data_IF_699831795831
#
_entry.id   IF_699831795831
#
_cell.length_a   1.000
_cell.length_b   1.000
_cell.length_c   1.000
_cell.angle_alpha   90.00
_cell.angle_beta   90.00
_cell.angle_gamma   90.00
#
_symmetry.space_group_name_H-M   'P 1'
#
loop_
_entity.id
_entity.type
_entity.pdbx_description
1 polymer ?
#
# COMPACT_ATOMS: atom_id res chain seq x y z
N UNK A 1 -6.72 -4.38 -9.73
CA UNK A 1 -7.11 -5.27 -10.35
C UNK A 1 -8.62 -5.21 -10.05
N UNK A 2 -9.31 -5.58 -11.20
CA UNK A 2 -10.92 -5.77 -11.36
C UNK A 2 -11.65 -5.95 -12.88
N UNK A 3 -12.66 -7.16 -12.91
CA UNK A 3 -12.78 -7.54 -14.22
C UNK A 3 -13.45 -6.62 -15.16
N UNK A 4 -14.66 -5.44 -14.50
CA UNK A 4 -15.01 -4.64 -15.26
C UNK A 4 -13.76 -3.50 -16.26
N UNK A 5 -12.45 -3.10 -15.48
CA UNK A 5 -11.59 -2.61 -16.19
C UNK A 5 -10.83 -3.39 -17.04
N UNK A 6 -10.57 -5.03 -17.21
CA UNK A 6 -10.19 -5.73 -18.09
C UNK A 6 -11.03 -5.93 -19.10
N UNK A 7 -12.17 -6.25 -18.91
CA UNK A 7 -13.51 -6.32 -19.70
C UNK A 7 -13.44 -4.66 -20.69
N UNK A 8 -13.34 -3.73 -20.47
CA UNK A 8 -13.30 -2.36 -20.78
C UNK A 8 -11.87 -2.37 -21.89
N UNK A 9 -10.96 -2.35 -20.84
CA UNK A 9 -9.61 -2.67 -21.86
C UNK A 9 -9.35 -3.46 -22.97
N UNK A 10 -9.84 -4.86 -22.81
CA UNK A 10 -10.43 -5.28 -23.92
C UNK A 10 -11.18 -5.23 -25.14
N UNK A 11 -12.55 -4.69 -24.91
CA UNK A 11 -13.18 -3.73 -25.55
C UNK A 11 -12.53 -2.16 -26.67
N UNK A 12 -11.64 -1.73 -25.90
CA UNK A 12 -10.83 -0.78 -26.60
C UNK A 12 -9.88 -1.16 -27.42
N UNK A 13 -9.83 -2.68 -27.16
CA UNK A 13 -8.74 -3.21 -28.21
C UNK A 13 -7.27 -3.26 -27.40
N UNK A 14 -6.89 -3.16 -26.18
CA UNK A 14 -5.78 -3.93 -25.91
C UNK A 14 -5.99 -5.64 -25.82
N UNK A 15 -4.74 -6.03 -25.64
CA UNK A 15 -4.42 -7.53 -25.98
C UNK A 15 -3.01 -7.65 -24.95
N UNK A 16 -2.88 -7.13 -24.29
CA UNK A 16 -1.65 -7.27 -23.42
C UNK A 16 -1.69 -6.29 -22.20
N UNK A 17 -2.18 -7.10 -21.15
CA UNK A 17 -1.62 -6.70 -19.64
C UNK A 17 -0.39 -6.60 -19.05
N UNK A 18 0.01 -5.84 -19.03
CA UNK A 18 1.42 -5.75 -17.37
C UNK A 18 0.85 -5.51 -16.12
N UNK A 19 1.27 -6.03 -14.81
CA UNK A 19 0.75 -5.32 -13.56
C UNK A 19 2.11 -4.82 -13.35
N UNK A 20 2.18 -4.44 -11.85
CA UNK A 20 2.75 -3.47 -11.91
C UNK A 20 3.04 -3.10 -10.06
N UNK A 21 3.60 -3.94 -9.30
CA UNK A 21 2.91 -4.42 -7.76
C UNK A 21 1.47 -4.50 -7.56
N UNK A 22 1.36 -5.28 -8.09
CA UNK A 22 -0.15 -5.83 -7.75
C UNK A 22 -0.20 -7.27 -8.94
N UNK A 23 -1.30 -8.26 -9.03
CA UNK A 23 -1.35 -8.91 -9.66
C UNK A 23 -1.39 -10.35 -9.20
N UNK A 24 -0.81 -10.68 -8.45
CA UNK A 24 -0.18 -12.39 -7.66
C UNK A 24 -1.21 -12.95 -6.78
N UNK A 25 -2.43 -12.32 -6.23
CA UNK A 25 -3.73 -12.22 -5.56
C UNK A 25 -5.14 -12.48 -6.51
N UNK A 26 -4.67 -11.98 -7.89
CA UNK A 26 -5.95 -11.62 -8.97
C UNK A 26 -5.98 -12.44 -9.62
N UNK A 27 -6.36 -13.88 -8.81
CA UNK A 27 -6.37 -14.93 -9.70
C UNK A 27 -7.94 -15.29 -10.63
N UNK A 28 -8.80 -14.57 -9.89
CA UNK A 28 -9.93 -14.66 -10.79
C UNK A 28 -10.19 -13.39 -12.01
N UNK A 29 -9.78 -12.32 -12.12
CA UNK A 29 -9.56 -11.57 -13.01
C UNK A 29 -8.56 -11.67 -13.91
N UNK A 30 -7.36 -12.28 -13.60
CA UNK A 30 -6.34 -12.76 -14.79
C UNK A 30 -6.99 -13.78 -15.39
N UNK A 31 -7.55 -14.94 -14.64
CA UNK A 31 -8.64 -16.20 -15.45
C UNK A 31 -9.18 -15.02 -16.27
N UNK A 32 -10.16 -14.12 -16.00
CA UNK A 32 -11.24 -13.49 -16.84
C UNK A 32 -10.08 -12.93 -18.09
N UNK A 33 -9.04 -12.35 -18.11
CA UNK A 33 -8.19 -11.31 -19.13
C UNK A 33 -8.25 -12.60 -20.16
N UNK A 34 -7.51 -14.01 -19.58
CA UNK A 34 -7.40 -15.29 -20.11
C UNK A 34 -8.52 -15.90 -21.09
N UNK A 35 -9.09 -15.90 -20.82
CA UNK A 35 -10.85 -16.37 -21.40
C UNK A 35 -10.85 -14.99 -22.49
N UNK A 36 -10.90 -13.51 -22.33
CA UNK A 36 -10.57 -12.87 -23.49
C UNK A 36 -9.69 -12.73 -24.37
N UNK A 37 -8.71 -13.42 -24.43
CA UNK A 37 -7.80 -13.89 -24.84
C UNK A 37 -6.80 -13.17 -24.94
N UNK A 38 -6.71 -12.28 -23.86
CA UNK A 38 -5.35 -11.48 -23.74
C UNK A 38 -4.40 -12.12 -23.60
N UNK A 39 -2.56 -11.94 -23.32
CA UNK A 39 -1.53 -11.79 -22.81
C UNK A 39 -1.62 -10.75 -21.52
N UNK A 40 -1.11 -11.66 -20.13
CA UNK A 40 -0.68 -10.90 -19.32
C UNK A 40 0.37 -11.58 -18.44
N UNK A 41 1.18 -10.10 -18.07
CA UNK A 41 2.83 -10.50 -17.49
C UNK A 41 2.13 -9.67 -15.79
N UNK A 42 2.16 -10.90 -14.91
CA UNK A 42 2.71 -10.34 -13.61
C UNK A 42 3.82 -9.78 -12.91
N UNK A 43 4.04 -8.62 -12.77
CA UNK A 43 5.32 -8.07 -11.85
C UNK A 43 4.86 -7.81 -10.71
N UNK A 44 5.07 -8.39 -9.46
CA UNK A 44 4.47 -8.00 -8.34
C UNK A 44 5.70 -8.64 -7.10
N UNK A 45 5.56 -8.18 -5.80
CA UNK A 45 6.37 -8.43 -4.83
C UNK A 45 5.75 -9.28 -3.52
N UNK A 46 4.52 -8.99 -3.18
CA UNK A 46 3.35 -9.67 -2.34
C UNK A 46 3.44 -10.95 -2.14
N UNK A 47 3.62 -11.57 -0.89
CA UNK A 47 3.14 -12.61 -0.61
C UNK A 47 2.02 -12.92 -1.23
N UNK A 48 2.05 -14.61 -2.26
CA UNK A 48 1.83 -15.68 -2.15
C UNK A 48 0.65 -16.41 -1.89
N UNK A 49 -0.46 -15.97 -2.28
CA UNK A 49 -1.61 -16.79 -1.46
C UNK A 49 -1.65 -17.80 -1.42
N UNK A 50 -2.28 -19.25 -0.73
CA UNK A 50 -1.92 -20.35 -0.32
C UNK A 50 -3.37 -20.90 0.54
N UNK A 51 -3.54 -22.16 0.19
CA UNK A 51 -4.76 -22.74 0.56
C UNK A 51 -4.76 -23.31 2.03
N UNK A 52 -4.00 -24.03 2.50
CA UNK A 52 -3.46 -24.01 3.67
C UNK A 52 -2.71 -23.53 4.95
N UNK A 53 -3.30 -23.81 6.04
CA UNK A 53 -3.19 -22.95 7.35
C UNK A 53 -1.96 -23.85 8.24
N UNK A 54 -1.80 -25.21 7.38
CA UNK A 54 -0.09 -25.75 7.50
C UNK A 54 1.32 -25.31 7.00
N UNK A 55 2.14 -24.60 7.65
CA UNK A 55 3.31 -24.40 7.54
C UNK A 55 4.09 -25.63 6.53
N UNK A 56 3.69 -26.63 6.88
CA UNK A 56 4.34 -27.44 5.85
C UNK A 56 4.10 -28.18 4.48
N UNK A 57 2.99 -27.61 4.65
CA UNK A 57 1.63 -28.06 3.20
C UNK A 57 0.79 -27.25 2.91
N UNK A 58 1.93 -26.08 2.30
CA UNK A 58 1.17 -24.88 1.61
C UNK A 58 0.97 -24.88 -0.26
N UNK A 59 0.02 -25.26 -0.47
CA UNK A 59 -0.32 -25.18 -1.65
C UNK A 59 -0.37 -23.62 -1.77
N UNK A 60 0.28 -23.50 -3.09
CA UNK A 60 0.51 -21.73 -3.34
C UNK A 60 -0.54 -21.61 -4.51
N UNK A 61 -1.32 -20.60 -4.15
CA UNK A 61 -1.96 -20.21 -5.60
C UNK A 61 -2.05 -19.17 -6.63
N UNK A 62 -1.18 -19.75 -7.33
CA UNK A 62 -0.92 -18.49 -8.76
C UNK A 62 -1.59 -18.29 -9.81
N UNK A 63 -1.88 -17.07 -10.55
CA UNK A 63 -2.92 -16.43 -11.52
C UNK A 63 -2.69 -17.11 -12.39
N UNK A 64 -3.20 -17.22 -13.59
CA UNK A 64 -2.63 -17.99 -15.03
C UNK A 64 -2.28 -16.67 -15.65
N UNK A 65 -1.49 -16.43 -15.27
CA UNK A 65 -0.57 -15.36 -16.17
C UNK A 65 0.37 -16.05 -16.95
N UNK A 66 0.56 -15.57 -18.48
CA UNK A 66 1.58 -16.04 -19.24
C UNK A 66 3.05 -15.85 -18.95
N UNK A 67 3.46 -15.01 -17.76
CA UNK A 67 4.08 -15.01 -17.32
C UNK A 67 4.29 -14.13 -15.58
N UNK A 68 4.36 -14.71 -14.79
CA UNK A 68 4.45 -14.23 -12.88
C UNK A 68 6.26 -13.87 -12.75
N UNK A 69 6.59 -12.74 -12.50
CA UNK A 69 7.78 -11.90 -12.38
C UNK A 69 7.66 -11.41 -10.70
N UNK A 70 7.86 -12.48 -9.54
CA UNK A 70 7.53 -12.36 -7.93
C UNK A 70 8.67 -12.84 -7.46
N UNK A 71 9.98 -12.55 -7.01
CA UNK A 71 11.00 -12.85 -6.17
C UNK A 71 10.80 -14.44 -5.26
N UNK A 72 9.07 -14.13 -4.76
CA UNK A 72 8.66 -14.67 -3.57
C UNK A 72 8.11 -16.17 -3.79
N UNK A 73 8.44 -16.55 -5.43
CA UNK A 73 7.71 -17.51 -5.49
C UNK A 73 8.41 -18.63 -5.91
N UNK A 74 7.80 -20.12 -5.27
CA UNK A 74 8.90 -21.17 -4.51
C UNK A 74 10.46 -21.25 -5.19
N UNK A 75 9.65 -21.56 -6.46
CA UNK A 75 11.06 -21.91 -7.51
C UNK A 75 11.70 -20.66 -7.97
N UNK A 76 11.22 -20.02 -7.95
CA UNK A 76 12.04 -18.87 -7.96
C UNK A 76 13.78 -18.20 -7.57
N UNK A 77 14.61 -18.97 -8.08
CA UNK A 77 16.42 -19.05 -8.06
C UNK A 77 16.46 -16.74 -8.38
N UNK A 78 16.19 -15.88 -7.84
CA UNK A 78 16.57 -14.70 -7.68
C UNK A 78 17.00 -14.64 -6.23
N UNK A 79 17.98 -13.85 -6.11
CA UNK A 79 19.02 -14.22 -4.46
C UNK A 79 17.92 -13.51 -3.54
N UNK A 80 17.56 -12.22 -4.07
CA UNK A 80 17.44 -11.42 -2.86
C UNK A 80 15.68 -11.02 -3.44
N UNK A 81 14.68 -11.39 -2.23
CA UNK A 81 13.58 -11.59 -2.16
C UNK A 81 12.63 -10.40 -1.29
N UNK A 82 13.09 -9.78 -1.21
CA UNK A 82 13.24 -8.58 -0.57
C UNK A 82 12.73 -7.31 -1.33
N UNK A 83 12.30 -6.90 -2.70
CA UNK A 83 12.17 -5.92 -3.69
C UNK A 83 10.81 -5.77 -3.04
N UNK A 84 11.03 -4.27 -3.44
CA UNK A 84 9.47 -3.56 -3.84
C UNK A 84 8.86 -3.96 -5.21
N UNK A 85 7.45 -3.84 -5.58
CA UNK A 85 6.99 -3.60 -6.49
C UNK A 85 7.62 -2.67 -7.79
N UNK A 86 7.95 -1.65 -7.26
CA UNK A 86 9.13 -0.69 -8.12
C UNK A 86 10.58 -0.76 -8.22
N UNK A 87 11.06 -1.91 -7.69
CA UNK A 87 12.27 -2.25 -7.32
C UNK A 87 12.44 -3.79 -8.46
N UNK A 88 11.29 -4.23 -8.79
CA UNK A 88 10.93 -5.85 -9.17
C UNK A 88 10.83 -4.79 -11.20
N UNK A 89 9.83 -4.02 -11.32
CA UNK A 89 9.64 -3.37 -12.17
C UNK A 89 11.44 -2.66 -12.83
N UNK A 90 12.23 -2.12 -11.89
CA UNK A 90 13.27 -2.13 -12.37
C UNK A 90 14.27 -3.07 -13.01
N UNK A 91 14.20 -4.04 -12.51
CA UNK A 91 14.89 -5.29 -12.71
C UNK A 91 14.64 -5.42 -13.67
N UNK A 92 13.01 -5.51 -13.84
CA UNK A 92 12.28 -5.86 -15.28
C UNK A 92 12.41 -5.23 -16.46
N UNK A 93 12.98 -3.92 -16.14
CA UNK A 93 13.10 -2.80 -17.11
C UNK A 93 14.72 -3.24 -17.43
N UNK A 94 15.89 -3.45 -16.89
CA UNK A 94 17.06 -3.72 -17.13
C UNK A 94 16.94 -5.07 -17.76
N UNK A 95 16.62 -6.18 -17.20
CA UNK A 95 16.69 -7.43 -18.47
C UNK A 95 15.81 -6.81 -20.15
N UNK A 96 14.41 -6.31 -19.88
CA UNK A 96 14.11 -5.98 -21.25
C UNK A 96 15.02 -5.25 -22.19
N UNK A 97 15.69 -4.48 -21.66
CA UNK A 97 16.64 -3.40 -22.21
C UNK A 97 18.03 -4.67 -22.76
N UNK A 98 18.51 -5.30 -22.16
CA UNK A 98 19.49 -6.13 -22.82
C UNK A 98 18.35 -7.32 -23.78
N UNK A 99 17.63 -7.54 -23.36
CA UNK A 99 16.90 -8.95 -24.17
C UNK A 99 16.59 -7.64 -25.92
N UNK A 100 16.52 -6.66 -25.54
CA UNK A 100 16.19 -5.68 -27.01
C UNK A 100 17.62 -5.06 -27.61
N UNK A 101 18.38 -5.71 -26.92
CA UNK A 101 20.17 -5.35 -27.57
C UNK A 101 20.20 -3.91 -27.22
N UNK A 102 19.47 -3.10 -26.01
CA UNK A 102 19.41 -1.81 -25.65
C UNK A 102 20.84 -1.88 -24.24
N UNK A 103 21.98 -1.45 -24.43
CA UNK A 103 22.96 -1.32 -22.93
C UNK A 103 21.86 -1.18 -21.54
N UNK A 104 21.94 -2.53 -20.88
CA UNK A 104 21.32 -2.34 -19.60
C UNK A 104 21.16 -0.82 -18.44
N UNK A 105 22.26 -0.23 -18.64
CA UNK A 105 22.86 0.49 -17.78
C UNK A 105 22.16 2.05 -18.43
N UNK A 106 21.50 2.08 -19.09
CA UNK A 106 20.08 3.11 -19.70
C UNK A 106 19.18 2.56 -18.79
N UNK A 107 18.91 1.78 -18.27
CA UNK A 107 17.81 1.74 -17.26
C UNK A 107 17.82 2.50 -16.16
N UNK A 108 19.49 2.67 -15.63
CA UNK A 108 20.06 3.38 -14.56
C UNK A 108 18.86 4.41 -14.32
N UNK A 109 18.59 5.29 -15.59
CA UNK A 109 17.65 6.32 -15.60
C UNK A 109 16.56 6.16 -14.41
N UNK A 110 15.74 4.95 -14.33
CA UNK A 110 14.95 4.41 -13.49
C UNK A 110 15.24 4.41 -12.40
N UNK A 111 16.46 4.69 -11.83
CA UNK A 111 17.10 4.31 -10.59
C UNK A 111 16.41 5.21 -9.60
N UNK A 112 16.00 6.43 -9.44
CA UNK A 112 15.72 7.29 -8.83
C UNK A 112 13.79 6.78 -8.40
N UNK A 113 12.74 6.47 -9.44
CA UNK A 113 11.98 6.23 -9.60
C UNK A 113 11.65 4.89 -8.31
N UNK A 114 12.63 3.59 -8.78
CA UNK A 114 12.69 2.59 -8.10
C UNK A 114 13.08 2.77 -6.44
N UNK A 115 13.79 4.13 -5.95
CA UNK A 115 14.07 4.52 -5.00
C UNK A 115 13.22 5.21 -3.91
N UNK A 116 12.46 5.90 -4.73
CA UNK A 116 11.16 6.53 -4.08
C UNK A 116 10.42 5.16 -3.60
N UNK A 117 10.36 4.34 -4.84
CA UNK A 117 9.01 3.26 -4.59
C UNK A 117 9.73 2.12 -3.03
N UNK A 118 10.84 2.00 -3.23
CA UNK A 118 11.60 1.20 -2.21
C UNK A 118 11.12 1.71 -0.43
N UNK A 119 11.73 3.13 -0.63
CA UNK A 119 11.53 3.66 0.77
C UNK A 119 9.90 4.17 1.14
N UNK A 120 8.91 4.18 0.18
CA UNK A 120 7.75 4.38 0.78
C UNK A 120 6.85 3.30 0.63
N UNK A 121 7.69 2.42 0.26
CA UNK A 121 6.86 0.60 0.73
C UNK A 121 7.65 0.83 1.92
N UNK A 122 8.44 1.49 2.73
CA UNK A 122 8.85 0.83 3.46
C UNK A 122 9.66 -0.31 3.82
N UNK A 123 10.16 -1.31 2.86
CA UNK A 123 10.93 -2.51 2.79
C UNK A 123 12.29 -2.54 3.11
N UNK A 124 12.35 -3.65 4.12
CA UNK A 124 13.85 -3.49 4.83
C UNK A 124 14.69 -3.12 3.39
N UNK A 125 15.87 -1.66 4.28
CA UNK A 125 16.96 -1.71 3.21
C UNK A 125 18.39 -2.10 3.45
N UNK A 126 18.55 -3.10 3.43
CA UNK A 126 19.44 -4.19 2.76
C UNK A 126 19.48 -4.39 1.81
N UNK A 127 20.90 -5.11 1.47
CA UNK A 127 20.64 -6.28 0.27
C UNK A 127 20.89 -5.28 -1.01
N UNK A 128 19.96 -5.22 -1.98
CA UNK A 128 19.97 -4.46 -3.21
C UNK A 128 18.65 -3.63 -2.63
N UNK A 129 17.91 -3.34 -1.75
CA UNK A 129 17.27 -2.29 -1.46
C UNK A 129 18.15 -1.23 -1.01
N UNK A 130 19.38 -1.67 -0.52
CA UNK A 130 19.60 -0.51 0.14
C UNK A 130 20.73 0.47 -0.68
N UNK A 131 21.27 -0.42 -1.71
CA UNK A 131 22.12 0.12 -3.18
C UNK A 131 21.16 0.64 -4.23
N UNK A 132 19.53 0.62 -4.51
CA UNK A 132 18.96 1.18 -4.86
C UNK A 132 18.40 2.17 -4.58
N UNK A 133 18.09 2.25 -3.10
CA UNK A 133 18.21 3.85 -2.48
C UNK A 133 18.87 4.46 -1.81
N UNK A 134 20.10 4.07 -2.00
CA UNK A 134 21.65 4.93 -2.03
C UNK A 134 21.55 5.17 -3.30
N UNK A 135 21.71 4.68 -4.17
CA UNK A 135 22.29 5.18 -5.80
C UNK A 135 21.18 5.95 -6.25
N UNK A 136 19.94 5.70 -5.91
CA UNK A 136 18.91 6.59 -6.28
C UNK A 136 18.64 7.42 -5.61
N UNK A 137 19.00 7.92 -4.59
CA UNK A 137 18.78 9.23 -3.74
C UNK A 137 19.96 10.12 -3.96
N UNK A 138 21.33 9.63 -4.58
CA UNK A 138 22.17 10.20 -5.36
C UNK A 138 21.33 10.77 -6.49
N UNK A 139 20.92 9.88 -7.36
CA UNK A 139 20.71 10.43 -8.68
C UNK A 139 19.28 11.59 -8.54
N UNK A 140 18.65 11.29 -7.49
CA UNK A 140 17.57 12.16 -7.37
C UNK A 140 17.89 13.47 -7.03
N UNK A 141 19.03 13.51 -6.18
CA UNK A 141 19.52 14.71 -5.95
C UNK A 141 19.92 15.81 -6.73
N UNK A 142 20.37 14.99 -8.15
CA UNK A 142 20.91 15.54 -9.66
C UNK A 142 19.72 15.53 -10.47
N UNK A 143 18.62 15.22 -10.43
CA UNK A 143 17.72 14.99 -11.42
C UNK A 143 17.16 15.77 -11.95
N UNK A 144 17.18 15.63 -13.54
CA UNK A 144 16.72 16.28 -14.64
C UNK A 144 14.92 16.46 -14.81
N UNK A 145 14.70 15.02 -14.03
CA UNK A 145 13.07 15.28 -14.12
C UNK A 145 12.21 16.47 -13.82
N UNK A 146 11.59 16.68 -15.12
CA UNK A 146 11.04 18.02 -13.67
C UNK A 146 10.39 17.68 -13.13
N UNK A 147 9.34 17.22 -13.40
CA UNK A 147 8.42 16.53 -12.13
C UNK A 147 8.81 16.09 -10.57
N UNK A 148 10.07 15.42 -10.54
CA UNK A 148 10.97 15.19 -9.48
C UNK A 148 11.48 17.05 -8.91
N UNK A 149 11.69 17.79 -9.24
CA UNK A 149 12.30 18.94 -9.74
C UNK A 149 11.32 19.73 -9.04
N UNK A 150 10.45 19.62 -9.14
CA UNK A 150 8.71 20.55 -9.07
C UNK A 150 7.91 20.14 -7.99
N UNK A 151 8.52 18.58 -7.54
CA UNK A 151 8.06 18.30 -6.29
C UNK A 151 8.83 18.59 -5.10
N UNK A 152 10.30 18.95 -5.26
CA UNK A 152 11.09 19.27 -4.35
C UNK A 152 10.90 20.69 -4.04
N UNK A 153 10.46 21.32 -4.95
CA UNK A 153 10.66 22.78 -4.90
C UNK A 153 9.09 23.32 -4.30
N UNK A 154 8.27 22.69 -4.37
CA UNK A 154 6.51 22.90 -3.70
C UNK A 154 7.00 22.68 -2.39
N UNK A 155 7.64 21.44 -2.42
CA UNK A 155 7.78 21.47 -0.45
C UNK A 155 8.64 22.09 -0.18
N UNK A 156 9.20 23.15 -0.31
CA UNK A 156 10.02 23.99 0.12
C UNK A 156 11.56 22.99 0.74
N UNK A 157 12.01 21.86 -0.12
CA UNK A 157 12.96 21.67 -0.20
C UNK A 157 14.12 21.40 -0.86
N UNK A 158 15.77 21.39 -0.99
CA UNK A 158 16.55 21.90 -1.40
C UNK A 158 17.40 20.69 -2.41
N UNK A 159 17.21 21.02 -3.86
CA UNK A 159 18.41 20.36 -4.51
C UNK A 159 19.22 19.94 -4.23
N UNK A 160 19.59 18.32 -3.83
CA UNK A 160 20.91 18.25 -3.14
C UNK A 160 21.03 17.55 -1.89
N UNK A 161 19.92 18.27 -1.28
CA UNK A 161 20.38 17.90 0.03
C UNK A 161 19.10 16.93 0.68
N UNK A 162 18.26 16.10 -0.27
CA UNK A 162 17.21 15.33 -0.18
C UNK A 162 17.57 13.65 0.52
N UNK A 163 17.34 13.22 1.32
CA UNK A 163 17.25 11.84 1.82
C UNK A 163 16.20 11.00 2.24
N UNK A 164 16.38 9.99 2.62
CA UNK A 164 15.73 8.74 2.90
C UNK A 164 14.44 9.45 3.89
N UNK A 165 14.92 9.93 4.79
CA UNK A 165 13.33 10.95 5.18
C UNK A 165 12.62 11.74 4.51
N UNK A 166 12.85 12.55 3.82
CA UNK A 166 11.99 13.85 2.94
C UNK A 166 11.42 12.83 1.55
N UNK A 167 12.16 11.36 1.14
CA UNK A 167 11.59 10.71 0.36
C UNK A 167 10.25 10.08 1.02
N UNK A 168 10.51 9.42 2.31
CA UNK A 168 9.01 8.73 2.91
C UNK A 168 8.31 9.60 3.43
N UNK A 169 8.84 10.63 4.21
CA UNK A 169 7.74 11.84 5.40
C UNK A 169 7.40 13.22 4.28
N UNK A 170 7.92 13.59 2.82
CA UNK A 170 7.61 14.47 2.07
C UNK A 170 6.87 14.18 0.99
N UNK A 171 7.87 13.87 0.13
CA UNK A 171 7.74 13.26 -1.06
C UNK A 171 6.78 12.08 -1.35
N UNK A 172 6.77 11.16 -0.93
CA UNK A 172 5.86 10.09 -0.88
C UNK A 172 4.74 10.09 -0.55
N UNK A 173 4.16 10.57 0.69
CA UNK A 173 3.07 11.38 1.17
C UNK A 173 2.19 12.41 -0.30
N UNK A 174 2.68 13.16 -0.84
CA UNK A 174 2.70 13.56 -2.15
C UNK A 174 1.75 12.68 -2.89
N UNK A 175 2.89 11.67 -3.59
CA UNK A 175 2.57 11.05 -4.30
C UNK A 175 1.18 10.04 -4.34
N UNK A 176 1.02 9.55 -2.20
CA UNK A 176 -0.14 8.60 -2.25
C UNK A 176 -0.99 10.01 -2.40
N UNK A 177 -0.93 10.85 -2.01
CA UNK A 177 -2.27 11.62 -1.39
C UNK A 177 -3.19 11.52 -3.08
N UNK A 178 -2.63 11.57 -3.88
CA UNK A 178 -3.19 11.98 -5.21
C UNK A 178 -4.23 10.71 -5.58
N UNK A 179 -3.68 9.33 -5.24
CA UNK A 179 -4.18 7.96 -5.27
C UNK A 179 -5.50 8.03 -4.13
N UNK A 180 -5.31 8.68 -3.24
CA UNK A 180 -6.66 8.75 -1.93
C UNK A 180 -7.06 9.52 -2.40
N UNK A 181 -7.45 10.90 -2.75
CA UNK A 181 -8.65 11.76 -2.81
C UNK A 181 -8.56 12.09 -4.40
N UNK A 182 -8.67 11.29 -5.61
CA UNK A 182 -8.50 11.94 -6.43
C UNK A 182 -8.29 10.72 -7.67
N UNK A 183 -6.60 10.60 -7.83
CA UNK A 183 -6.38 9.39 -8.81
C UNK A 183 -4.94 9.55 -8.38
N UNK A 184 -4.46 8.61 -8.94
CA UNK A 184 -2.76 8.17 -9.02
C UNK A 184 -2.01 8.06 -10.06
N UNK A 185 -2.94 8.33 -11.18
CA UNK A 185 -2.65 8.64 -11.75
C UNK A 185 -2.13 10.49 -12.28
N UNK A 186 -2.78 11.29 -11.44
CA UNK A 186 -1.63 12.47 -11.42
C UNK A 186 -0.74 12.56 -11.30
N UNK A 187 0.05 11.52 -10.23
CA UNK A 187 1.40 11.60 -9.77
C UNK A 187 2.41 10.77 -11.29
N UNK A 188 1.62 9.78 -11.99
CA UNK A 188 2.35 8.97 -12.95
C UNK A 188 2.26 10.76 -14.29
N UNK A 189 1.50 11.47 -14.36
CA UNK A 189 1.63 12.81 -15.32
C UNK A 189 3.03 13.47 -14.79
N UNK A 190 2.74 13.82 -13.48
CA UNK A 190 3.96 14.56 -12.91
C UNK A 190 5.63 14.33 -12.83
N UNK A 191 5.23 12.70 -13.19
CA UNK A 191 6.96 12.02 -13.66
C UNK A 191 7.16 11.86 -15.24
N UNK A 192 6.08 11.73 -15.78
CA UNK A 192 6.06 12.20 -16.80
C UNK A 192 5.67 13.34 -17.85
N UNK A 193 5.56 14.51 -17.09
CA UNK A 193 6.03 16.13 -17.42
C UNK A 193 7.10 16.24 -18.13
N UNK A 194 7.03 17.05 -19.33
CA UNK A 194 8.38 17.28 -20.58
C UNK A 194 9.34 18.61 -20.14
N UNK A 195 7.57 19.41 -19.34
CA UNK A 195 8.46 21.26 -19.12
C UNK A 195 7.88 21.34 -17.94
N UNK A 196 8.71 22.47 -17.39
CA UNK A 196 8.77 23.13 -15.68
C UNK A 196 7.64 23.57 -15.46
N UNK A 197 6.31 23.98 -16.45
CA UNK A 197 5.17 24.67 -16.17
C UNK A 197 4.18 23.43 -16.12
N UNK A 198 3.80 22.66 -16.92
CA UNK A 198 3.45 21.27 -16.17
C UNK A 198 3.52 20.80 -15.30
N UNK A 199 5.18 20.09 -15.19
CA UNK A 199 5.22 19.66 -13.96
C UNK A 199 4.90 20.28 -12.33
N UNK A 200 5.27 22.21 -12.24
CA UNK A 200 5.44 23.02 -11.49
C UNK A 200 3.25 23.01 -11.16
N UNK A 201 2.58 22.83 -11.98
CA UNK A 201 1.26 23.00 -11.43
C UNK A 201 0.45 21.30 -11.23
N UNK A 202 1.18 20.14 -11.76
CA UNK A 202 0.86 18.59 -10.98
C UNK A 202 1.67 18.35 -9.56
N UNK A 203 2.81 19.78 -9.28
CA UNK A 203 3.31 19.33 -8.15
C UNK A 203 2.42 19.89 -7.20
N UNK A 204 1.93 20.83 -7.26
CA UNK A 204 1.11 22.00 -6.45
C UNK A 204 -0.13 21.31 -6.40
N UNK A 205 -0.70 20.27 -6.79
CA UNK A 205 -1.66 20.26 -6.84
C UNK A 205 -1.80 18.86 -6.16
N UNK A 206 -0.50 18.12 -6.41
CA UNK A 206 0.00 16.82 -5.41
C UNK A 206 0.19 17.47 -3.82
N UNK A 207 0.87 18.56 -3.67
CA UNK A 207 1.03 19.00 -2.34
C UNK A 207 -0.49 19.43 -1.71
N UNK A 208 -1.42 20.25 -2.30
CA UNK A 208 -2.62 20.58 -1.72
C UNK A 208 -3.38 19.48 -1.61
N UNK A 209 -3.26 18.05 -2.50
CA UNK A 209 -4.05 17.09 -1.76
C UNK A 209 -3.25 16.72 -0.68
N UNK A 210 -2.02 16.55 -0.52
CA UNK A 210 -1.08 16.09 0.76
C UNK A 210 -1.73 16.84 1.79
N UNK A 211 -1.59 18.02 1.59
CA UNK A 211 -2.01 19.39 3.27
C UNK A 211 -3.75 18.77 3.48
N UNK A 212 -5.07 18.43 2.36
CA UNK A 212 -6.17 18.21 2.63
C UNK A 212 -6.49 16.83 3.61
N UNK A 213 -5.29 15.61 2.51
CA UNK A 213 -5.56 14.58 3.15
C UNK A 213 -5.19 14.70 5.03
N UNK A 214 -3.99 15.65 5.38
CA UNK A 214 -3.47 15.73 6.61
C UNK A 214 -4.39 15.98 7.55
N UNK A 215 -4.89 17.76 7.06
CA UNK A 215 -6.01 18.13 8.00
C UNK A 215 -7.45 16.87 8.25
N UNK A 216 -8.28 16.33 6.94
CA UNK A 216 -8.83 15.50 7.24
C UNK A 216 -8.44 14.44 8.35
N UNK A 217 -7.27 14.14 8.42
CA UNK A 217 -6.98 12.74 9.04
C UNK A 217 -6.65 13.42 10.50
N UNK A 218 -6.23 14.90 10.70
CA UNK A 218 -6.06 15.36 11.90
C UNK A 218 -7.40 15.63 12.93
N UNK A 219 -8.54 16.30 12.02
CA UNK A 219 -9.70 16.48 12.54
C UNK A 219 -10.26 14.91 12.56
N UNK A 220 -10.59 14.13 11.89
CA UNK A 220 -11.39 12.62 12.28
C UNK A 220 -10.43 12.46 13.45
N UNK A 221 -8.93 12.41 13.56
CA UNK A 221 -8.07 11.69 14.56
C UNK A 221 -8.76 12.42 15.76
N UNK A 222 -9.14 13.69 16.26
CA UNK A 222 -9.36 14.15 17.03
C UNK A 222 -11.12 14.04 17.70
N UNK A 223 -11.90 13.89 16.78
CA UNK A 223 -13.19 13.39 16.58
C UNK A 223 -13.46 12.16 17.64
N UNK A 224 -12.42 11.18 17.28
CA UNK A 224 -12.74 9.60 17.73
C UNK A 224 -11.82 9.80 18.74
N UNK A 225 -10.92 10.63 18.91
CA UNK A 225 -10.15 10.26 20.66
C UNK A 225 -10.84 10.96 21.05
N UNK A 226 -11.45 12.23 21.28
CA UNK A 226 -12.94 12.52 21.52
C UNK A 226 -14.09 11.35 22.22
N UNK A 227 -14.35 10.69 20.78
CA UNK A 227 -15.68 9.48 21.26
C UNK A 227 -15.00 8.76 22.31
N UNK A 228 -13.44 8.13 21.64
CA UNK A 228 -12.99 6.98 22.77
C UNK A 228 -13.50 7.59 24.09
N UNK A 229 -12.61 8.72 24.44
CA UNK A 229 -12.54 9.25 26.09
C UNK A 229 -13.62 8.89 26.37
N UNK A 230 -15.03 9.71 25.74
CA UNK A 230 -15.72 9.84 26.56
C UNK A 230 -16.87 8.45 26.98
N UNK A 231 -16.55 7.50 26.26
CA UNK A 231 -17.42 6.40 26.31
C UNK A 231 -16.65 5.21 26.67
N UNK A 232 -17.30 4.42 26.70
CA UNK A 232 -16.83 2.55 27.32
C UNK A 232 -16.04 1.90 26.38
N UNK A 233 -15.56 2.89 25.53
CA UNK A 233 -14.90 2.48 24.05
C UNK A 233 -13.20 2.48 25.03
N UNK A 234 -12.90 3.50 25.63
CA UNK A 234 -11.92 3.64 26.50
C UNK A 234 -11.44 2.32 27.37
N UNK A 235 -12.07 1.16 27.54
CA UNK A 235 -11.94 -0.12 28.31
C UNK A 235 -11.65 -0.97 27.11
N UNK A 236 -11.46 -0.70 26.09
CA UNK A 236 -11.50 -1.89 25.45
C UNK A 236 -9.98 -2.45 24.70
N UNK A 237 -9.68 -3.46 24.76
CA UNK A 237 -8.35 -4.07 24.61
C UNK A 237 -8.27 -4.21 23.29
N UNK A 238 -9.01 -4.02 22.41
CA UNK A 238 -9.25 -3.60 21.03
C UNK A 238 -10.12 -2.71 20.60
N UNK A 239 -9.82 -1.73 19.73
CA UNK A 239 -10.49 -0.33 19.63
C UNK A 239 -11.24 -0.92 18.38
N UNK A 240 -12.45 -1.16 18.26
CA UNK A 240 -13.70 -1.07 17.08
C UNK A 240 -14.30 0.62 16.92
N UNK A 241 -13.94 1.35 16.41
CA UNK A 241 -14.46 2.30 16.37
C UNK A 241 -15.15 3.00 14.85
N UNK A 242 -16.54 3.52 14.99
CA UNK A 242 -17.14 3.87 13.80
C UNK A 242 -17.67 5.12 13.96
N UNK A 243 -17.57 5.89 12.42
CA UNK A 243 -17.61 7.16 12.72
C UNK A 243 -17.65 7.20 10.99
N UNK A 244 -19.12 7.93 10.62
CA UNK A 244 -19.30 8.17 9.42
C UNK A 244 -19.40 8.71 8.56
N UNK A 245 -18.65 10.20 9.22
CA UNK A 245 -18.14 11.00 8.24
C UNK A 245 -16.29 10.58 7.90
N UNK A 246 -15.61 10.00 8.34
CA UNK A 246 -14.52 9.67 7.88
C UNK A 246 -14.28 9.07 6.95
N UNK A 247 -13.49 9.95 6.08
CA UNK A 247 -13.13 9.42 4.57
C UNK A 247 -12.56 7.85 4.27
N UNK A 248 -13.20 6.97 3.46
CA UNK A 248 -12.74 5.96 3.41
C UNK A 248 -11.14 5.77 3.58
N UNK A 249 -10.71 6.54 2.27
CA UNK A 249 -8.77 6.19 1.79
C UNK A 249 -8.32 6.62 3.52
N UNK A 250 -8.89 7.70 4.44
CA UNK A 250 -7.65 7.57 5.34
C UNK A 250 -8.08 7.06 6.78
N UNK A 251 -9.30 6.06 6.32
CA UNK A 251 -9.42 5.35 7.86
C UNK A 251 -8.24 4.67 8.32
N UNK A 252 -7.35 3.97 7.17
CA UNK A 252 -5.93 2.94 7.75
C UNK A 252 -4.95 4.16 8.01
N UNK A 253 -5.03 5.34 8.02
CA UNK A 253 -4.04 6.36 8.40
C UNK A 253 -4.39 6.14 9.99
N UNK A 254 -5.79 6.79 10.56
CA UNK A 254 -6.26 7.19 11.86
C UNK A 254 -6.43 5.57 12.45
N UNK A 255 -6.79 4.66 11.82
CA UNK A 255 -6.50 3.49 12.79
C UNK A 255 -4.70 2.88 13.03
N UNK A 256 -3.82 3.21 12.28
CA UNK A 256 -2.47 3.53 12.80
C UNK A 256 -2.31 4.74 13.93
N UNK A 257 -2.78 5.89 13.59
CA UNK A 257 -2.49 6.93 14.30
C UNK A 257 -3.05 6.03 15.71
N UNK A 258 -4.17 6.00 16.33
CA UNK A 258 -4.67 5.06 17.09
C UNK A 258 -4.60 4.11 18.19
N UNK A 259 -3.49 3.08 16.97
CA UNK A 259 -2.61 1.85 17.62
C UNK A 259 -1.60 2.51 18.17
N UNK A 260 -0.72 3.84 17.61
CA UNK A 260 0.40 4.92 18.03
C UNK A 260 0.03 4.99 19.38
N UNK A 261 -0.93 5.70 19.31
CA UNK A 261 -1.67 6.21 20.58
C UNK A 261 -1.75 6.05 22.10
N UNK A 262 -2.65 4.94 21.61
CA UNK A 262 -3.00 3.34 22.44
C UNK A 262 -2.40 2.47 22.82
N UNK A 263 -1.00 1.83 22.03
CA UNK A 263 -0.48 0.79 21.80
C UNK A 263 -1.67 -0.44 21.84
N UNK A 264 -3.08 -0.40 21.22
CA UNK A 264 -4.07 -0.81 21.00
C UNK A 264 -3.95 -1.69 20.25
N UNK A 265 -4.79 -2.37 19.13
CA UNK A 265 -5.14 -2.92 17.88
C UNK A 265 -6.40 -2.55 17.64
N UNK A 266 -6.34 -1.62 16.41
CA UNK A 266 -7.49 -0.47 16.32
C UNK A 266 -7.63 -0.59 14.96
N UNK A 267 -8.84 -0.69 14.99
CA UNK A 267 -10.25 -0.73 13.29
C UNK A 267 -11.20 0.28 13.38
N UNK A 268 -11.06 1.25 12.41
CA UNK A 268 -11.77 2.71 12.33
C UNK A 268 -12.68 1.89 11.09
N UNK A 269 -14.21 2.14 11.60
CA UNK A 269 -14.92 1.81 10.28
C UNK A 269 -15.49 3.40 9.86
N UNK A 270 -15.86 3.63 8.70
CA UNK A 270 -16.22 4.31 8.25
C UNK A 270 -17.44 4.06 7.26
N UNK A 271 -18.71 5.04 6.96
CA UNK A 271 -19.57 4.70 6.20
C UNK A 271 -19.17 4.81 4.95
N UNK A 272 -20.29 3.89 4.13
CA UNK A 272 -20.36 3.84 2.72
C UNK A 272 -21.89 3.92 2.24
N UNK A 273 -22.27 3.34 1.00
CA UNK A 273 -22.77 3.03 0.47
C UNK A 273 -24.61 2.32 0.64
N UNK A 274 -23.41 0.85 0.96
CA UNK A 274 -24.20 0.10 1.56
C UNK A 274 -23.98 -0.67 2.45
N UNK A 275 -22.48 -0.27 2.76
CA UNK A 275 -22.27 -1.28 4.18
C UNK A 275 -21.17 -0.27 4.30
N UNK A 276 -20.77 -0.31 5.70
CA UNK A 276 -19.87 0.85 6.58
C UNK A 276 -18.55 -0.19 6.04
N UNK A 277 -17.35 0.70 5.67
CA UNK A 277 -15.72 0.27 5.15
C UNK A 277 -14.72 0.39 6.64
N UNK A 278 -14.03 -0.29 6.57
CA UNK A 278 -12.99 -0.29 7.74
C UNK A 278 -12.06 -0.96 7.36
N UNK A 279 -10.68 -0.15 7.89
CA UNK A 279 -9.37 -0.50 8.51
C UNK A 279 -8.73 -0.99 9.64
N UNK A 280 -8.13 -1.55 9.76
CA UNK A 280 -7.70 -2.37 11.20
C UNK A 280 -5.81 -2.14 10.85
N UNK A 281 -5.45 -2.10 12.06
CA UNK A 281 -3.71 -1.86 12.29
C UNK A 281 -3.89 -2.52 13.53
N UNK A 282 -2.45 -3.39 13.45
CA UNK A 282 -1.91 -3.71 15.42
C UNK A 282 -1.15 -3.72 15.44
N UNK A 283 -0.74 -4.30 16.57
CA UNK A 283 0.31 -4.26 17.47
C UNK A 283 0.90 -5.66 17.34
N UNK A 284 2.44 -5.71 17.54
CA UNK A 284 2.57 -7.09 17.19
C UNK A 284 2.12 -8.37 17.84
N UNK A 285 1.97 -8.37 19.35
CA UNK A 285 1.37 -9.39 19.88
C UNK A 285 -0.20 -9.80 19.91
N UNK A 286 -1.04 -8.73 18.63
CA UNK A 286 -2.11 -9.01 18.24
C UNK A 286 -2.08 -9.54 17.01
N UNK A 287 -2.72 -10.47 16.26
CA UNK A 287 -2.71 -10.99 14.97
C UNK A 287 -4.43 -10.52 14.07
N UNK A 288 -4.16 -9.73 13.69
CA UNK A 288 -5.57 -9.15 13.25
C UNK A 288 -6.29 -9.92 12.24
N UNK A 289 -5.80 -10.77 11.29
CA UNK A 289 -6.16 -11.51 10.46
C UNK A 289 -6.80 -12.58 11.02
N UNK A 290 -6.36 -13.34 11.86
CA UNK A 290 -6.61 -14.54 12.60
C UNK A 290 -8.11 -14.42 13.48
N UNK A 291 -7.81 -13.08 14.35
CA UNK A 291 -9.04 -12.41 15.23
C UNK A 291 -10.20 -12.46 14.12
N UNK A 292 -9.81 -11.60 12.95
CA UNK A 292 -11.03 -11.19 12.49
C UNK A 292 -11.92 -12.58 11.26
N UNK A 293 -10.92 -13.43 11.49
CA UNK A 293 -11.28 -14.68 10.87
C UNK A 293 -12.57 -15.69 11.56
N UNK A 294 -12.46 -16.00 13.05
CA UNK A 294 -12.98 -16.14 14.04
C UNK A 294 -14.65 -15.12 13.67
N UNK A 295 -14.29 -14.06 13.86
CA UNK A 295 -15.51 -12.94 13.70
C UNK A 295 -16.31 -13.02 11.95
N UNK A 296 -15.72 -13.99 11.29
CA UNK A 296 -15.53 -13.83 9.84
C UNK A 296 -17.23 -13.72 9.54
N UNK A 297 -18.71 -15.14 10.20
CA UNK A 297 -19.59 -14.69 9.72
C UNK A 297 -20.51 -12.88 10.19
N UNK A 298 -19.54 -12.05 10.65
CA UNK A 298 -20.17 -11.05 10.64
C UNK A 298 -19.98 -10.04 10.04
N UNK A 299 -19.36 -10.14 8.91
CA UNK A 299 -18.31 -9.71 7.90
C UNK A 299 -18.85 -9.84 6.33
N UNK A 300 -19.86 -9.04 5.30
CA UNK A 300 -19.47 -9.77 4.35
C UNK A 300 -18.00 -9.74 3.42
N UNK A 301 -17.02 -8.97 3.71
CA UNK A 301 -16.03 -8.81 3.27
C UNK A 301 -14.71 -8.80 4.23
N UNK A 302 -13.19 -9.62 4.69
CA UNK A 302 -12.63 -8.77 5.13
C UNK A 302 -11.29 -9.95 4.34
N UNK A 303 -9.45 -9.72 4.41
CA UNK A 303 -8.48 -9.56 4.40
C UNK A 303 -7.51 -8.63 5.08
N UNK A 304 -6.38 -9.13 4.96
CA UNK A 304 -5.55 -8.55 5.61
C UNK A 304 -4.11 -9.89 6.19
N UNK A 305 -3.26 -9.24 7.03
CA UNK A 305 -2.49 -9.68 7.59
C UNK A 305 -2.45 -9.67 8.69
N UNK A 306 -1.22 -10.31 9.61
CA UNK A 306 -1.12 -9.42 11.00
C UNK A 306 -1.26 -8.70 11.74
N UNK A 307 -0.81 -7.14 10.43
CA UNK A 307 -0.55 -6.17 11.15
C UNK A 307 -1.43 -5.17 10.67
N UNK A 308 -2.10 -5.52 9.52
CA UNK A 308 -3.50 -4.63 8.94
C UNK A 308 -4.16 -5.76 8.43
N UNK A 309 -5.45 -5.10 8.19
CA UNK A 309 -7.05 -5.64 7.48
C UNK A 309 -7.56 -4.75 6.57
N UNK A 310 -8.57 -4.47 5.86
CA UNK A 310 -9.67 -4.22 5.38
C UNK A 310 -10.45 -5.41 5.78
N UNK A 311 -11.65 -4.40 5.28
CA UNK A 311 -13.06 -4.88 5.90
C UNK A 311 -14.53 -4.61 5.23
N UNK A 312 -15.24 -5.04 5.09
CA UNK A 312 -17.04 -4.41 5.04
C UNK A 312 -17.92 -5.21 5.84
N UNK A 313 -18.43 -4.37 6.27
CA UNK A 313 -19.45 -5.12 7.55
C UNK A 313 -21.02 -4.02 7.42
N UNK A 314 -22.17 -4.91 7.79
CA UNK A 314 -22.95 -4.24 8.10
C UNK A 314 -23.13 -2.98 9.30
N UNK A 315 -23.88 -2.32 9.22
CA UNK A 315 -23.31 -1.22 10.76
C UNK A 315 -24.17 -1.89 11.69
N UNK A 316 -25.47 -2.57 11.61
CA UNK A 316 -25.83 -3.29 12.40
C UNK A 316 -25.21 -4.65 13.23
N UNK A 317 -23.67 -5.32 12.86
CA UNK A 317 -23.03 -5.97 13.06
C UNK A 317 -21.79 -5.28 14.01
N UNK A 318 -21.40 -4.06 13.30
CA UNK A 318 -20.71 -3.34 14.08
C UNK A 318 -20.15 -3.22 15.58
N UNK A 319 -21.65 -3.61 16.41
CA UNK A 319 -21.14 -3.52 18.09
C UNK A 319 -20.97 -5.23 18.37
N UNK A 320 -21.17 -6.03 17.55
CA UNK A 320 -21.35 -7.38 17.50
C UNK A 320 -19.99 -8.09 17.39
N UNK A 321 -19.44 -7.23 16.40
CA UNK A 321 -17.63 -7.46 16.18
C UNK A 321 -16.82 -7.07 17.20
N UNK A 322 -17.30 -5.80 17.96
CA UNK A 322 -16.16 -5.19 19.02
C UNK A 322 -16.77 -6.01 19.98
N UNK A 323 -17.83 -6.02 20.22
CA UNK A 323 -17.73 -7.02 21.92
C UNK A 323 -16.97 -8.39 21.11
N UNK A 324 -17.20 -9.03 20.44
CA UNK A 324 -16.71 -10.48 20.01
C UNK A 324 -15.21 -10.32 20.23
N UNK A 325 -14.78 -9.27 19.34
CA UNK A 325 -13.10 -9.23 19.29
C UNK A 325 -12.40 -9.08 20.82
N UNK A 326 -13.26 -8.29 21.27
CA UNK A 326 -12.68 -7.98 22.80
C UNK A 326 -13.20 -8.87 23.69
N UNK A 327 -13.89 -9.90 23.55
CA UNK A 327 -14.49 -11.26 24.33
C UNK A 327 -13.21 -12.26 23.67
N UNK A 328 -12.91 -12.28 22.96
CA UNK A 328 -12.00 -12.77 22.43
C UNK A 328 -10.03 -13.01 22.63
N UNK A 329 -10.18 -11.54 22.79
CA UNK A 329 -9.07 -11.17 23.01
C UNK A 329 -7.96 -11.35 24.23
N UNK A 330 -6.39 -12.04 24.07
CA UNK A 330 -6.49 -12.60 25.31
C UNK A 330 -5.20 -11.83 25.38
N UNK A 331 -4.97 -10.59 25.18
CA UNK A 331 -3.85 -9.50 25.91
C UNK A 331 -3.86 -9.68 26.85
N UNK A 332 -2.43 -9.64 27.46
CA UNK A 332 -2.25 -9.35 29.17
C UNK A 332 -1.97 -7.77 29.29
N UNK A 333 -1.65 -7.12 30.15
CA UNK A 333 -1.32 -5.96 30.44
C UNK A 333 0.22 -5.29 30.07
N UNK A 334 0.88 -6.87 29.81
CA UNK A 334 2.32 -6.98 29.49
C UNK A 334 2.52 -6.44 27.87
N UNK A 335 1.55 -6.88 27.64
CA UNK A 335 1.76 -6.92 26.01
C UNK A 335 1.19 -5.70 25.16
N UNK A 336 0.74 -4.86 26.38
CA UNK A 336 0.05 -3.48 25.86
C UNK A 336 0.94 -2.36 26.14
N UNK A 337 1.93 -2.79 26.81
CA UNK A 337 3.03 -1.89 27.47
C UNK A 337 4.01 -1.62 26.02
N UNK A 338 4.12 -0.58 25.46
CA UNK A 338 5.15 -0.20 24.23
C UNK A 338 6.48 -0.94 24.34
N UNK A 339 7.19 -1.44 23.53
CA UNK A 339 8.35 -2.35 23.71
C UNK A 339 9.01 -0.83 23.01
N UNK A 340 10.28 -1.04 23.14
CA UNK A 340 11.68 -0.34 22.87
C UNK A 340 12.49 -1.29 22.44
N UNK A 341 12.94 -1.65 20.69
CA UNK A 341 13.94 -2.76 20.14
C UNK A 341 14.97 -1.77 20.66
N UNK A 342 16.50 -2.77 21.19
CA UNK A 342 17.43 -1.39 21.77
C UNK A 342 18.53 -2.42 20.93
#
# INVERSE_FOLDING_TARGET
ININSIEKLNSEGYNTIVTCDNGISAVDEIKRAKELGMTVVVTDHHDIPFLSKDENDRTFILPSADAIINPKQKECKYPFKMLCGAGVAFKFAQVLYRKMGIDETEAYKFIEYAAIGTICDIVDLVGENRIIAKIGIELLNKSKNPGIRALIEENSLKMGNITAYHIGFVIGPCINAAGRLESAVLALKLFMAQDAETAAALAKKLRNLNIERQDMTSQSLEKIIDKIEKSQLKKDKVLVVYEEDVHESIAGIVAGRLKERYNLPSIVLTGGETMAKGSGRSIEEYNMSEELTKCGSLMENFGGHKMAAGMSIREENIEKLRKQLNTNCNLSENDLIPKIRI
#
